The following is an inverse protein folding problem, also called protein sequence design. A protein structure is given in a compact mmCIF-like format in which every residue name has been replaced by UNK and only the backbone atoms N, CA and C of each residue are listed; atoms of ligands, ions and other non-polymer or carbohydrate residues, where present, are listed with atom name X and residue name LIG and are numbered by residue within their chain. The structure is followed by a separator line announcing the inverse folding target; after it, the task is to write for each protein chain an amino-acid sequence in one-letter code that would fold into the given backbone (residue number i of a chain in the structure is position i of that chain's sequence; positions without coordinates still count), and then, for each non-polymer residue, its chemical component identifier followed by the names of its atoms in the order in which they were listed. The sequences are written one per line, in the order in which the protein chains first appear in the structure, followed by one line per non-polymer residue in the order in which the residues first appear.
data_IF_379478512754
#
_entry.id   IF_379478512754
#
_cell.length_a   1.000
_cell.length_b   1.000
_cell.length_c   1.000
_cell.angle_alpha   90.00
_cell.angle_beta   90.00
_cell.angle_gamma   90.00
#
_symmetry.space_group_name_H-M   'P 1'
#
loop_
_entity.id
_entity.type
_entity.pdbx_description
1 polymer ?
#
# COMPACT_ATOMS: atom_id res chain seq x y z
N UNK A 1 6.31 -3.35 41.72
CA UNK A 1 5.54 -2.37 40.96
C UNK A 1 5.96 -2.44 39.43
N UNK A 2 5.46 -2.95 38.75
CA UNK A 2 4.71 -3.54 37.80
C UNK A 2 4.68 -2.59 36.40
N UNK A 3 5.78 -1.81 35.65
CA UNK A 3 5.44 -0.56 35.03
C UNK A 3 5.07 -1.34 33.67
N UNK A 4 3.39 -1.58 33.08
CA UNK A 4 2.99 -1.55 31.58
C UNK A 4 3.42 -0.29 31.27
N UNK A 5 4.34 -0.99 30.27
CA UNK A 5 4.88 -0.35 29.17
C UNK A 5 3.26 -0.15 27.91
N UNK A 6 2.55 0.89 27.76
CA UNK A 6 1.05 0.83 26.42
C UNK A 6 2.41 0.23 25.23
N UNK A 7 2.35 -0.81 24.91
CA UNK A 7 2.63 -1.59 23.82
C UNK A 7 1.76 -0.42 22.47
N UNK A 8 2.36 0.72 22.36
CA UNK A 8 2.32 1.87 21.42
C UNK A 8 2.10 0.69 19.96
N UNK A 9 1.35 0.30 19.85
CA UNK A 9 1.01 0.34 18.35
C UNK A 9 1.27 0.65 17.63
N UNK A 10 2.26 1.25 16.94
CA UNK A 10 1.98 2.09 16.28
C UNK A 10 1.38 1.96 15.41
N UNK A 11 0.35 2.07 15.10
CA UNK A 11 -1.30 2.19 13.73
C UNK A 11 -0.21 2.31 13.15
N UNK A 12 0.87 1.99 11.78
CA UNK A 12 1.01 2.12 10.97
C UNK A 12 0.23 2.47 9.77
N UNK A 13 -0.90 4.05 9.64
CA UNK A 13 -1.76 3.92 9.16
C UNK A 13 -1.55 4.17 7.60
N UNK A 14 -0.64 2.95 7.25
CA UNK A 14 -0.78 2.90 6.14
C UNK A 14 -2.21 2.88 4.99
N UNK A 15 -1.84 3.96 3.82
CA UNK A 15 -3.24 4.57 3.27
C UNK A 15 -3.67 3.39 2.51
N UNK A 16 -5.44 3.65 2.10
CA UNK A 16 -6.15 2.70 1.76
C UNK A 16 -5.49 2.09 0.24
N UNK A 17 -5.41 0.72 0.17
CA UNK A 17 -4.78 0.45 -1.14
C UNK A 17 -5.03 1.00 -2.25
N UNK A 18 -6.57 1.05 -2.49
CA UNK A 18 -6.94 1.91 -3.61
C UNK A 18 -6.53 3.28 -3.67
N UNK A 19 -6.08 3.65 -3.02
CA UNK A 19 -5.83 5.58 -3.21
C UNK A 19 -4.29 5.24 -3.59
N UNK A 20 -3.72 4.34 -2.98
CA UNK A 20 -2.51 3.89 -3.27
C UNK A 20 -2.23 3.74 -4.78
N UNK A 21 -3.21 2.47 -5.07
CA UNK A 21 -2.93 1.55 -6.67
C UNK A 21 -3.78 3.06 -7.53
N UNK A 22 -4.89 4.12 -7.40
CA UNK A 22 -5.01 5.26 -8.18
C UNK A 22 -3.78 6.17 -8.32
N UNK A 23 -2.99 6.86 -7.06
CA UNK A 23 -2.08 7.30 -7.26
C UNK A 23 -0.64 6.65 -8.25
N UNK A 24 -0.82 5.78 -8.61
CA UNK A 24 0.12 4.43 -8.64
C UNK A 24 0.22 5.02 -10.58
N UNK A 25 -0.97 4.52 -10.44
CA UNK A 25 -1.74 4.69 -12.19
C UNK A 25 -1.74 5.73 -12.54
N UNK A 26 -1.50 6.94 -11.73
CA UNK A 26 -1.53 8.48 -12.18
C UNK A 26 -0.32 8.79 -12.53
N UNK A 27 1.07 8.33 -12.24
CA UNK A 27 1.91 7.99 -12.65
C UNK A 27 2.72 9.21 -11.46
N UNK A 28 1.95 9.04 -10.08
CA UNK A 28 2.46 9.77 -8.98
C UNK A 28 3.74 8.97 -8.13
N UNK A 29 5.26 9.36 -7.98
CA UNK A 29 5.86 8.49 -7.01
C UNK A 29 5.28 7.93 -5.66
N UNK A 30 5.01 7.21 -5.81
CA UNK A 30 4.95 5.81 -4.12
C UNK A 30 6.05 5.98 -3.37
N UNK A 31 5.28 6.91 -1.68
CA UNK A 31 6.42 6.74 -0.27
C UNK A 31 6.83 5.08 -0.01
N UNK A 32 7.01 5.16 1.10
CA UNK A 32 7.51 3.99 1.81
C UNK A 32 5.95 3.45 2.65
N UNK A 33 4.96 4.38 2.99
CA UNK A 33 3.78 3.83 3.53
C UNK A 33 3.16 3.36 2.73
N UNK A 34 2.97 3.75 1.56
CA UNK A 34 2.49 3.23 0.18
C UNK A 34 2.79 2.20 0.27
N UNK A 35 3.68 1.75 -0.60
CA UNK A 35 4.73 0.15 -0.36
C UNK A 35 4.01 -0.78 0.89
N UNK A 36 3.77 -0.24 2.24
CA UNK A 36 4.00 -1.01 3.11
C UNK A 36 2.51 -1.51 3.22
N UNK A 37 1.46 -0.27 1.98
CA UNK A 37 -0.44 -0.67 2.15
C UNK A 37 -0.38 -2.23 1.12
N UNK A 38 0.26 -2.05 0.06
CA UNK A 38 0.81 -3.72 -0.73
C UNK A 38 1.46 -4.67 -0.36
N UNK A 39 2.13 -4.38 0.81
CA UNK A 39 2.35 -5.49 1.32
C UNK A 39 1.41 -6.07 2.69
N UNK A 40 0.89 -5.13 2.88
CA UNK A 40 -0.33 -5.50 3.92
C UNK A 40 -1.50 -5.95 3.30
N UNK A 41 -1.90 -6.40 2.21
CA UNK A 41 -2.73 -6.28 1.53
C UNK A 41 -3.30 -7.64 1.17
N UNK A 42 -3.72 -8.18 1.64
CA UNK A 42 -4.80 -9.52 1.55
C UNK A 42 -4.83 -10.48 -0.40
N UNK A 43 -4.33 -11.70 0.14
CA UNK A 43 -4.17 -12.32 -1.22
C UNK A 43 -5.31 -12.43 -2.34
N UNK A 44 -6.43 -11.32 -2.18
CA UNK A 44 -7.57 -11.31 -3.03
C UNK A 44 -7.50 -10.24 -3.48
N UNK A 45 -6.57 -9.39 -3.24
CA UNK A 45 -6.07 -7.64 -4.04
C UNK A 45 -4.99 -7.92 -5.05
N UNK A 46 -4.00 -9.23 -4.70
CA UNK A 46 -3.28 -9.40 -5.49
C UNK A 46 -3.35 -9.17 -6.90
N UNK A 47 -4.81 -9.94 -7.69
CA UNK A 47 -5.16 -9.48 -9.15
C UNK A 47 -4.92 -8.38 -9.57
N UNK A 48 -5.80 -7.42 -8.49
CA UNK A 48 -6.22 -6.06 -9.20
C UNK A 48 -4.89 -5.43 -9.01
N UNK A 49 -3.47 -5.89 -8.06
CA UNK A 49 -2.55 -4.92 -7.73
C UNK A 49 -1.15 -5.58 -9.04
N UNK A 50 -1.82 -6.31 -9.54
CA UNK A 50 -1.18 -7.18 -10.80
C UNK A 50 -1.84 -6.51 -12.23
N UNK A 51 -3.25 -6.07 -11.92
CA UNK A 51 -3.53 -5.49 -13.14
C UNK A 51 -3.33 -4.36 -13.42
N UNK A 52 -3.18 -3.33 -12.57
CA UNK A 52 -2.99 -2.07 -12.26
C UNK A 52 -1.49 -1.86 -12.93
N UNK A 53 -0.64 -2.79 -12.52
CA UNK A 53 0.89 -2.69 -12.70
C UNK A 53 1.04 -3.19 -13.87
N UNK A 54 0.21 -3.55 -14.57
CA UNK A 54 0.31 -4.08 -16.48
C UNK A 54 -0.58 -3.10 -17.18
N UNK A 55 -1.60 -2.14 -16.77
CA UNK A 55 -1.94 -1.30 -17.20
C UNK A 55 -1.09 -0.23 -17.32
N UNK A 56 -0.40 0.19 -16.48
CA UNK A 56 0.73 0.90 -16.17
C UNK A 56 2.26 1.17 -17.10
N UNK A 57 2.68 -0.43 -17.24
CA UNK A 57 3.24 -0.84 -18.32
C UNK A 57 3.00 -0.37 -19.57
N UNK A 58 1.62 -0.67 -19.89
CA UNK A 58 1.38 -0.20 -21.10
C UNK A 58 0.96 0.91 -21.71
N UNK A 59 0.78 1.78 -20.76
CA UNK A 59 0.60 3.42 -20.29
C UNK A 59 1.90 4.15 -20.66
N UNK A 60 3.14 3.16 -20.66
CA UNK A 60 4.47 3.67 -20.64
C UNK A 60 5.36 3.62 -22.15
N UNK A 61 4.15 3.32 -23.41
CA UNK A 61 4.76 3.50 -24.82
C UNK A 61 3.86 4.07 -25.51
#
# INVERSE_FOLDING_TARGET
MTVSVPSGEATQVSPPLEEVISKAKAGYPLSESDCLSFLAAHQDTTQEICAAAADMRNQAK
#
